data_IF_875467287322
#
_entry.id   IF_875467287322
#
_cell.length_a   1.000
_cell.length_b   1.000
_cell.length_c   1.000
_cell.angle_alpha   90.00
_cell.angle_beta   90.00
_cell.angle_gamma   90.00
#
_symmetry.space_group_name_H-M   'P 1'
#
loop_
_entity.id
_entity.type
_entity.pdbx_description
1 polymer ?
#
# COMPACT_ATOMS: atom_id res chain seq x y z
N UNK A 1 -3.14 -10.87 0.13
CA UNK A 1 -2.28 -10.26 -0.90
C UNK A 1 -1.14 -10.60 -0.83
N UNK A 2 -1.15 -11.78 -2.39
CA UNK A 2 0.45 -12.03 -2.94
C UNK A 2 1.52 -10.97 -3.05
N UNK A 3 2.83 -11.10 -2.84
CA UNK A 3 3.99 -10.63 -3.23
C UNK A 3 4.07 -9.59 -4.75
N UNK A 4 3.47 -10.46 -5.78
CA UNK A 4 3.40 -9.70 -7.01
C UNK A 4 2.26 -9.08 -7.34
N UNK A 5 1.38 -8.55 -6.47
CA UNK A 5 0.70 -7.74 -6.49
C UNK A 5 1.08 -6.13 -5.83
N UNK A 6 1.80 -6.30 -4.74
CA UNK A 6 2.64 -5.28 -4.52
C UNK A 6 3.75 -4.85 -5.09
N UNK A 7 4.37 -5.61 -5.77
CA UNK A 7 5.62 -4.68 -6.90
C UNK A 7 4.70 -4.27 -8.06
N UNK A 8 3.49 -5.05 -8.88
CA UNK A 8 2.88 -3.65 -9.78
C UNK A 8 2.24 -2.69 -9.43
N UNK A 9 1.56 -2.09 -7.95
CA UNK A 9 1.45 -1.21 -7.26
C UNK A 9 2.68 -0.31 -7.54
N UNK A 10 3.76 -1.11 -7.02
CA UNK A 10 4.88 -0.12 -6.76
C UNK A 10 5.36 0.78 -8.33
N UNK A 11 5.04 -0.40 -9.56
CA UNK A 11 5.30 -0.11 -10.63
C UNK A 11 4.65 1.11 -11.39
N UNK A 12 3.53 0.93 -10.96
CA UNK A 12 2.73 1.67 -11.40
C UNK A 12 2.38 3.30 -10.59
N UNK A 13 2.70 3.08 -9.36
CA UNK A 13 3.32 4.69 -8.58
C UNK A 13 4.47 5.01 -8.89
N UNK A 14 5.24 4.64 -8.75
CA UNK A 14 6.89 4.84 -9.56
C UNK A 14 6.79 5.57 -11.00
N UNK A 15 5.79 5.60 -11.89
CA UNK A 15 5.40 5.88 -12.77
C UNK A 15 4.26 7.57 -13.31
N UNK A 16 3.94 7.59 -12.09
CA UNK A 16 3.12 8.95 -11.55
C UNK A 16 4.14 10.07 -11.56
N UNK A 17 3.83 10.41 -12.47
CA UNK A 17 4.83 12.17 -12.60
C UNK A 17 4.05 12.99 -11.59
N UNK A 18 5.24 13.78 -10.85
CA UNK A 18 4.59 14.57 -10.16
C UNK A 18 4.77 15.81 -10.63
N UNK A 19 4.07 16.99 -10.27
CA UNK A 19 3.65 18.30 -11.07
C UNK A 19 5.59 18.81 -10.45
N UNK A 20 5.77 19.28 -11.62
CA UNK A 20 6.86 20.38 -11.40
C UNK A 20 7.37 21.23 -9.87
N UNK A 21 8.43 20.45 -9.82
CA UNK A 21 8.85 21.09 -8.04
C UNK A 21 8.28 20.60 -7.12
N UNK A 22 7.88 19.45 -6.78
CA UNK A 22 6.84 18.72 -6.21
C UNK A 22 8.22 17.15 -6.04
N UNK A 23 7.94 17.15 -4.52
CA UNK A 23 8.69 15.37 -4.17
C UNK A 23 8.11 14.60 -4.86
N UNK A 24 8.76 13.51 -4.82
CA UNK A 24 8.13 11.77 -5.69
C UNK A 24 7.20 11.96 -5.36
N UNK A 25 6.22 11.48 -5.90
CA UNK A 25 4.55 10.72 -5.28
C UNK A 25 4.98 9.80 -4.50
N UNK A 26 4.22 9.58 -3.07
CA UNK A 26 4.56 8.66 -1.96
C UNK A 26 2.98 8.01 -2.23
N UNK A 27 2.76 6.59 -1.88
CA UNK A 27 1.53 5.85 -2.25
C UNK A 27 1.51 5.47 -0.48
N UNK A 28 0.09 5.96 -0.67
CA UNK A 28 -0.99 6.23 0.76
C UNK A 28 -1.15 4.68 0.86
N UNK A 29 -0.81 4.05 1.81
CA UNK A 29 -0.70 2.96 2.05
C UNK A 29 -2.43 2.70 3.08
N UNK A 30 -3.67 1.63 2.74
CA UNK A 30 -4.47 1.99 3.22
C UNK A 30 -4.67 0.90 4.61
N UNK A 31 -3.50 1.48 5.63
CA UNK A 31 -3.42 1.61 7.07
C UNK A 31 -4.24 2.13 7.99
N UNK A 32 -4.41 1.75 8.83
CA UNK A 32 -5.75 2.47 9.81
C UNK A 32 -4.83 2.15 11.54
N UNK A 33 -4.97 3.18 12.49
CA UNK A 33 -4.49 2.72 13.60
C UNK A 33 -5.35 2.22 13.99
N UNK A 34 -5.54 1.06 15.12
CA UNK A 34 -6.02 -0.13 15.71
C UNK A 34 -5.77 0.62 17.35
N UNK A 35 -6.54 1.43 17.57
CA UNK A 35 -6.59 2.04 19.30
C UNK A 35 -6.63 1.20 20.56
N UNK A 36 -6.76 -0.17 20.22
CA UNK A 36 -7.47 -1.22 20.92
C UNK A 36 -5.65 -2.01 20.65
N UNK A 37 -4.98 -2.77 19.73
CA UNK A 37 -4.78 -3.02 19.62
C UNK A 37 -3.15 -2.38 19.29
N UNK A 38 -3.12 -0.96 19.23
CA UNK A 38 -1.97 -0.26 19.44
C UNK A 38 -1.23 -0.36 18.28
N UNK A 39 -1.46 -0.66 17.09
CA UNK A 39 -0.98 -0.87 15.66
C UNK A 39 -1.80 -0.15 14.48
N UNK A 40 -0.70 -0.49 13.50
CA UNK A 40 -1.27 -0.05 11.84
C UNK A 40 -2.05 -1.55 11.45
N UNK A 41 -3.13 -1.52 10.96
CA UNK A 41 -3.86 -2.49 10.30
C UNK A 41 -4.30 -2.15 9.06
N UNK A 42 -4.58 -3.07 7.88
CA UNK A 42 -5.25 -2.80 6.65
C UNK A 42 -6.80 -2.55 7.15
N UNK A 43 -7.12 -1.15 6.41
CA UNK A 43 -8.70 -0.61 6.12
C UNK A 43 -9.88 -1.81 5.96
N UNK A 44 -9.02 -3.13 5.26
CA UNK A 44 -10.42 -3.95 5.17
C UNK A 44 -10.34 -4.83 5.91
N UNK A 45 -9.59 -5.09 7.01
CA UNK A 45 -9.52 -6.03 8.26
C UNK A 45 -8.73 -6.67 7.97
N UNK A 46 -7.69 -7.19 6.60
CA UNK A 46 -7.57 -8.49 6.64
C UNK A 46 -5.93 -8.23 7.76
N UNK A 47 -5.29 -9.38 7.70
CA UNK A 47 -4.02 -9.16 8.56
C UNK A 47 -3.10 -8.80 7.81
N UNK A 48 -2.17 -7.84 8.62
CA UNK A 48 -1.06 -7.41 7.64
C UNK A 48 0.28 -8.45 7.81
N UNK A 49 0.66 -9.10 7.07
CA UNK A 49 1.33 -10.04 6.61
C UNK A 49 2.99 -9.79 5.77
N UNK A 50 2.90 -8.58 5.11
CA UNK A 50 4.15 -8.41 4.29
C UNK A 50 4.45 -7.04 5.07
N UNK A 51 5.55 -6.49 5.43
CA UNK A 51 6.35 -5.01 5.72
C UNK A 51 7.51 -5.29 4.87
N UNK A 52 8.08 -3.88 4.39
CA UNK A 52 9.45 -3.27 3.83
C UNK A 52 10.42 -3.32 5.35
N UNK A 53 11.51 -3.47 5.11
CA UNK A 53 11.99 -3.02 5.90
C UNK A 53 12.38 -3.25 7.35
N UNK A 54 11.59 -4.37 7.50
CA UNK A 54 11.11 -4.87 9.54
C UNK A 54 10.72 -3.73 9.83
N UNK A 55 9.84 -2.57 9.60
CA UNK A 55 9.37 -1.42 9.79
C UNK A 55 7.94 -1.82 10.68
N UNK A 56 8.24 -1.34 11.96
CA UNK A 56 7.67 -1.77 12.83
C UNK A 56 6.33 -1.23 12.71
N UNK A 57 5.32 -1.97 12.97
CA UNK A 57 3.41 -1.32 12.71
C UNK A 57 3.44 -1.24 14.23
N UNK A 58 3.90 -1.09 15.02
CA UNK A 58 3.36 -1.10 16.81
C UNK A 58 3.24 0.71 16.49
N UNK A 59 1.92 1.24 16.85
CA UNK A 59 2.20 2.72 16.55
C UNK A 59 1.14 3.30 17.42
N UNK A 60 1.37 4.16 18.12
CA UNK A 60 0.72 5.25 18.98
C UNK A 60 -0.28 5.59 18.27
N UNK A 61 -1.28 5.62 18.69
CA UNK A 61 -2.94 6.16 17.19
C UNK A 61 -2.84 7.51 18.07
N UNK A 62 -2.28 8.09 19.15
CA UNK A 62 -2.00 9.52 19.49
C UNK A 62 -1.43 10.44 18.95
N UNK A 63 -0.20 9.93 17.98
CA UNK A 63 0.59 10.23 17.31
C UNK A 63 -0.09 10.81 15.77
N UNK A 64 0.12 11.77 15.24
CA UNK A 64 -0.55 11.88 13.80
C UNK A 64 0.56 11.35 12.85
N UNK A 65 0.74 10.04 13.22
CA UNK A 65 1.76 9.68 11.86
C UNK A 65 1.21 8.59 11.46
N UNK A 66 1.98 8.28 10.13
CA UNK A 66 1.24 6.74 9.51
C UNK A 66 2.15 6.53 8.63
N UNK A 67 2.33 5.25 7.92
CA UNK A 67 3.31 4.66 7.04
C UNK A 67 2.39 4.41 5.51
N UNK A 68 4.01 5.10 4.63
CA UNK A 68 3.68 5.18 3.33
C UNK A 68 4.63 4.49 2.04
N UNK A 69 4.39 4.26 1.57
CA UNK A 69 5.70 3.67 0.34
C UNK A 69 5.81 4.70 -0.59
N UNK A 70 7.23 5.03 -0.53
CA UNK A 70 7.82 5.07 -1.70
C UNK A 70 8.50 3.93 -2.68
N UNK A 71 7.60 4.38 -3.68
CA UNK A 71 7.93 3.09 -5.42
C UNK A 71 9.32 3.56 -5.68
N UNK A 72 9.79 4.71 -5.99
CA UNK A 72 11.01 4.93 -6.87
C UNK A 72 11.95 4.27 -5.67
N UNK A 73 11.97 3.81 -4.52
CA UNK A 73 12.98 3.27 -3.24
C UNK A 73 12.70 1.87 -3.24
N UNK A 74 11.42 1.60 -3.50
CA UNK A 74 11.14 0.56 -3.04
C UNK A 74 11.24 0.12 -1.45
N UNK A 75 10.20 0.70 -0.61
CA UNK A 75 10.43 1.44 0.76
C UNK A 75 9.40 1.64 1.02
N UNK A 76 9.26 1.60 2.56
CA UNK A 76 7.97 2.22 3.52
C UNK A 76 8.36 2.75 4.34
N UNK A 77 7.95 4.08 4.84
CA UNK A 77 8.33 4.90 5.57
C UNK A 77 7.23 5.51 6.72
N UNK A 78 7.58 6.36 7.96
CA UNK A 78 6.98 6.65 9.10
C UNK A 78 7.00 7.92 8.13
N UNK A 79 5.63 8.74 7.75
CA UNK A 79 5.33 9.99 7.87
C UNK A 79 4.62 10.86 8.87
N UNK A 80 4.49 11.76 9.01
CA UNK A 80 3.34 12.75 9.59
C UNK A 80 1.96 12.49 8.83
N UNK A 81 1.00 12.39 9.55
CA UNK A 81 -0.14 12.64 8.90
C UNK A 81 -0.88 13.93 8.31
N UNK A 82 0.14 14.96 9.06
CA UNK A 82 -0.39 16.28 8.76
C UNK A 82 0.55 17.00 7.66
N UNK A 83 1.46 16.42 6.74
CA UNK A 83 2.48 16.96 6.11
C UNK A 83 1.59 16.95 4.87
N UNK A 84 1.63 18.28 4.08
CA UNK A 84 1.22 18.96 3.11
C UNK A 84 2.05 18.85 1.88
N UNK A 85 3.36 18.78 2.10
CA UNK A 85 4.67 19.11 1.29
C UNK A 85 4.71 18.18 0.25
N UNK A 86 3.89 16.88 0.35
CA UNK A 86 4.09 15.43 -0.53
C UNK A 86 2.28 15.40 -1.07
N UNK A 87 2.74 14.95 -2.46
CA UNK A 87 1.78 14.40 -3.31
C UNK A 87 1.71 13.08 -3.02
N UNK A 88 0.25 12.85 -2.53
CA UNK A 88 -0.28 10.88 -2.14
C UNK A 88 -1.05 11.00 -3.29
N UNK A 89 -0.36 9.17 -3.92
CA UNK A 89 -1.12 8.67 -5.05
C UNK A 89 -2.34 7.71 -4.02
N UNK A 90 -3.42 7.59 -3.83
CA UNK A 90 -4.42 6.72 -3.37
C UNK A 90 -4.66 5.65 -4.29
N UNK A 91 -4.81 4.36 -4.22
CA UNK A 91 -4.76 3.46 -5.31
C UNK A 91 -6.06 2.28 -4.23
N UNK A 92 -7.41 2.40 -4.82
CA UNK A 92 -8.38 1.55 -4.78
C UNK A 92 -8.12 -0.28 -5.31
N UNK A 93 -8.59 -1.13 -4.05
CA UNK A 93 -8.76 -2.34 -4.78
C UNK A 93 -9.99 -2.96 -3.76
N UNK A 94 -10.60 -3.50 -5.17
CA UNK A 94 -11.82 -4.02 -4.84
C UNK A 94 -11.61 -5.86 -5.21
N UNK A 95 -12.61 -6.32 -4.16
CA UNK A 95 -12.57 -7.89 -4.27
C UNK A 95 -13.10 -7.98 -5.93
N UNK A 96 -12.41 -8.95 -6.68
CA UNK A 96 -13.02 -9.41 -8.17
C UNK A 96 -14.51 -9.79 -7.55
N UNK A 97 -15.20 -8.99 -8.50
CA UNK A 97 -17.01 -9.41 -8.54
C UNK A 97 -16.81 -10.68 -8.82
N UNK A 98 -17.63 -11.67 -8.00
CA UNK A 98 -17.73 -13.54 -8.21
C UNK A 98 -18.39 -13.28 -9.22
N UNK A 99 -18.08 -13.72 -10.18
CA UNK A 99 -18.80 -13.98 -11.52
C UNK A 99 -18.79 -15.79 -11.47
N UNK A 100 -20.38 -16.12 -11.19
CA UNK A 100 -20.50 -17.14 -10.88
C UNK A 100 -20.11 -17.92 -12.59
N UNK A 101 -19.11 -18.75 -12.40
CA UNK A 101 -18.34 -19.74 -13.22
C UNK A 101 -17.19 -19.36 -13.82
N UNK A 102 -16.41 -18.08 -13.31
CA UNK A 102 -15.37 -17.76 -13.94
C UNK A 102 -14.15 -18.41 -12.74
N UNK A 103 -13.26 -19.18 -13.06
CA UNK A 103 -12.43 -20.16 -12.49
C UNK A 103 -10.82 -18.81 -12.33
N UNK A 104 -10.76 -18.36 -11.97
CA UNK A 104 -9.93 -17.06 -11.70
C UNK A 104 -8.62 -18.08 -10.92
N UNK A 105 -8.30 -19.33 -11.31
CA UNK A 105 -7.20 -20.41 -11.20
C UNK A 105 -6.64 -20.76 -12.70
N UNK A 106 -7.23 -20.41 -13.62
CA UNK A 106 -6.28 -21.52 -14.96
C UNK A 106 -5.83 -19.97 -16.02
N UNK A 107 -4.62 -19.77 -15.05
CA UNK A 107 -3.24 -19.33 -15.67
C UNK A 107 -2.69 -20.90 -16.06
N UNK A 108 -3.26 -21.77 -16.41
CA UNK A 108 -2.24 -23.05 -17.35
C UNK A 108 -1.26 -22.03 -18.23
N UNK A 109 -0.19 -22.06 -18.31
CA UNK A 109 0.70 -22.40 -19.25
C UNK A 109 0.43 -21.74 -20.45
N UNK A 110 0.53 -20.68 -21.50
CA UNK A 110 0.54 -21.20 -22.81
C UNK A 110 1.59 -21.58 -22.89
N UNK A 111 1.67 -22.96 -23.68
CA UNK A 111 2.62 -23.35 -24.56
C UNK A 111 3.04 -23.12 -25.44
N UNK A 112 4.58 -22.23 -25.49
CA UNK A 112 5.31 -21.92 -26.75
C UNK A 112 4.87 -20.94 -28.19
#
# INVERSE_FOLDING_TARGET
FYFKDNDMFNDFASKITPPDGQSRSKLLLGLLCNQKARRLEWADGTKVDYTKNTLSLDFDCTRNLTVVSEPAKNDWYEVSSNRTDYTYTVICATLPIAIEGDSCWDYDRMED
#
